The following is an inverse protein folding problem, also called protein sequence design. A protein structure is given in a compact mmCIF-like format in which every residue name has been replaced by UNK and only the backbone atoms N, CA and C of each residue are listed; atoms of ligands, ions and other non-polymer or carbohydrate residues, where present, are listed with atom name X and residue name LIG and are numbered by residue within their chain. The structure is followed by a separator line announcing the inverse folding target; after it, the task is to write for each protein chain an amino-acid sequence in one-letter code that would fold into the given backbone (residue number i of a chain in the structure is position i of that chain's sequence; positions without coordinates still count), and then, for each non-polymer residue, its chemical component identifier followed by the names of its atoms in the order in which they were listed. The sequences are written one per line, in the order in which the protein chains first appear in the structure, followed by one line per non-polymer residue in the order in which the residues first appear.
data_IF_562314739980
#
_entry.id   IF_562314739980
#
_cell.length_a   1.000
_cell.length_b   1.000
_cell.length_c   1.000
_cell.angle_alpha   90.00
_cell.angle_beta   90.00
_cell.angle_gamma   90.00
#
_symmetry.space_group_name_H-M   'P 1'
#
loop_
_entity.id
_entity.type
_entity.pdbx_description
1 polymer ?
#
# COMPACT_ATOMS: atom_id res chain seq x y z
N UNK A 1 -4.56 12.25 6.08
CA UNK A 1 -3.98 11.39 5.28
C UNK A 1 -3.12 10.56 5.99
N UNK A 2 -3.46 9.27 6.19
CA UNK A 2 -2.74 8.48 7.37
C UNK A 2 -1.52 7.68 6.45
N UNK A 3 0.07 7.84 7.14
CA UNK A 3 1.02 6.95 7.19
C UNK A 3 1.68 5.84 6.90
N UNK A 4 0.28 4.81 7.83
CA UNK A 4 0.52 3.30 8.05
C UNK A 4 -1.08 3.04 7.67
N UNK A 5 -0.78 2.05 7.10
CA UNK A 5 -2.33 0.94 7.54
C UNK A 5 -1.84 -0.60 7.57
N UNK A 6 -2.65 -1.52 8.10
CA UNK A 6 -2.67 -2.67 8.58
C UNK A 6 -3.53 -3.77 7.83
N UNK A 7 -3.12 -4.12 6.70
CA UNK A 7 -3.59 -5.50 6.09
C UNK A 7 -2.71 -6.54 6.09
N UNK A 8 -3.40 -7.76 6.00
CA UNK A 8 -2.70 -8.99 5.05
C UNK A 8 -1.54 -8.75 4.12
N UNK A 9 -0.69 -9.28 4.34
CA UNK A 9 0.11 -9.08 3.36
C UNK A 9 0.56 -10.72 3.06
N UNK A 10 0.50 -10.54 1.32
CA UNK A 10 0.63 -12.16 1.01
C UNK A 10 2.01 -12.79 0.59
N UNK A 11 2.71 -12.20 0.73
CA UNK A 11 3.98 -12.83 0.85
C UNK A 11 4.75 -13.27 2.51
N UNK A 12 3.96 -12.38 3.52
CA UNK A 12 4.17 -13.02 4.74
C UNK A 12 3.18 -14.08 5.09
N UNK A 13 2.23 -13.74 4.99
CA UNK A 13 0.80 -14.56 4.86
C UNK A 13 0.18 -14.56 6.52
N UNK A 14 0.50 -12.80 6.80
CA UNK A 14 0.19 -12.35 8.47
C UNK A 14 -0.49 -11.18 8.22
N UNK A 15 -1.00 -10.38 8.68
CA UNK A 15 -1.59 -9.33 9.01
C UNK A 15 -0.18 -8.56 9.43
N UNK A 16 0.43 -7.21 9.05
CA UNK A 16 1.48 -6.29 8.82
C UNK A 16 0.70 -4.97 8.70
N UNK A 17 1.79 -4.03 9.29
CA UNK A 17 2.02 -2.94 8.72
C UNK A 17 2.25 -2.21 7.68
N UNK A 18 1.79 -1.67 6.73
CA UNK A 18 1.99 -1.19 5.70
C UNK A 18 2.64 0.34 5.84
N UNK A 19 3.55 0.71 5.59
CA UNK A 19 4.26 2.21 5.65
C UNK A 19 4.09 2.88 4.60
N UNK A 20 3.54 4.05 4.12
CA UNK A 20 3.19 4.86 3.12
C UNK A 20 5.05 5.45 2.85
N UNK A 21 5.62 4.88 1.65
CA UNK A 21 6.77 5.14 0.98
C UNK A 21 6.56 6.59 -0.17
N UNK A 22 5.67 6.68 -0.70
CA UNK A 22 5.66 7.65 -1.64
C UNK A 22 4.30 7.80 -1.93
N UNK A 23 3.82 9.41 -2.19
CA UNK A 23 1.99 9.69 -2.61
C UNK A 23 2.68 10.95 -4.17
N UNK A 24 1.44 10.37 -5.02
CA UNK A 24 1.70 11.97 -6.45
C UNK A 24 0.29 11.77 -6.44
N UNK A 25 0.08 12.90 -6.35
CA UNK A 25 -1.07 13.00 -6.90
C UNK A 25 -1.06 13.20 -9.20
N UNK A 26 -2.16 12.28 -9.40
CA UNK A 26 -2.03 12.62 -10.64
C UNK A 26 -3.84 13.03 -11.24
N UNK A 27 -3.69 12.98 -12.59
CA UNK A 27 -5.26 13.54 -12.98
C UNK A 27 -6.91 12.49 -12.42
N UNK A 28 -6.52 10.96 -12.34
CA UNK A 28 -6.83 9.97 -11.73
C UNK A 28 -7.19 9.93 -10.19
N UNK A 29 -6.60 10.81 -9.25
CA UNK A 29 -6.47 10.61 -8.12
C UNK A 29 -5.19 10.83 -7.37
N UNK A 30 -4.87 10.22 -6.28
CA UNK A 30 -3.72 10.46 -5.26
C UNK A 30 -3.39 8.74 -5.64
N UNK A 31 -2.03 8.82 -6.07
CA UNK A 31 -1.56 7.50 -6.11
C UNK A 31 -0.68 7.40 -4.99
N UNK A 32 -0.75 6.82 -4.03
CA UNK A 32 0.16 5.97 -3.02
C UNK A 32 0.89 5.04 -3.07
N UNK A 33 1.87 4.50 -2.59
CA UNK A 33 2.49 3.64 -3.09
C UNK A 33 2.93 2.88 -1.27
N UNK A 34 2.58 1.72 -0.79
CA UNK A 34 2.60 0.71 0.11
C UNK A 34 3.87 0.21 0.68
N UNK A 35 4.40 0.08 1.62
CA UNK A 35 5.68 -1.23 1.89
C UNK A 35 5.46 -1.95 3.14
N UNK A 36 5.54 -3.29 3.15
CA UNK A 36 5.57 -4.20 4.22
C UNK A 36 6.84 -3.82 5.00
N UNK A 37 6.09 -3.65 6.53
CA UNK A 37 7.55 -3.32 7.14
C UNK A 37 8.39 -4.88 7.86
N UNK A 38 8.02 -5.50 7.18
CA UNK A 38 8.98 -6.77 7.44
C UNK A 38 9.62 -7.99 6.07
N UNK A 39 9.03 -7.18 5.03
CA UNK A 39 8.84 -7.97 3.77
C UNK A 39 9.30 -6.52 2.78
N UNK A 40 9.80 -7.14 1.57
CA UNK A 40 10.13 -6.43 -0.27
C UNK A 40 8.81 -6.00 -0.12
N UNK A 41 7.02 -6.55 -0.06
CA UNK A 41 6.15 -6.50 -1.11
C UNK A 41 5.73 -5.17 -0.83
N UNK A 42 5.15 -4.56 -2.12
CA UNK A 42 5.18 -3.37 -1.68
C UNK A 42 3.63 -3.22 -2.91
N UNK A 43 2.77 -2.54 -2.86
CA UNK A 43 1.39 -1.95 -3.24
C UNK A 43 1.13 -0.66 -3.77
N UNK A 44 0.12 -0.33 -4.89
CA UNK A 44 0.06 1.04 -5.18
C UNK A 44 -1.61 1.20 -5.09
N UNK A 45 -2.17 1.97 -4.45
CA UNK A 45 -3.51 2.65 -4.27
C UNK A 45 -3.28 3.78 -5.27
N UNK A 46 -4.56 3.44 -5.94
CA UNK A 46 -5.21 5.31 -6.54
C UNK A 46 -6.47 4.99 -6.07
N UNK A 47 -7.26 5.85 -5.42
CA UNK A 47 -8.43 6.74 -4.67
C UNK A 47 -8.57 4.61 -3.92
N UNK A 48 -9.52 4.28 -4.38
CA UNK A 48 -10.14 2.62 -4.04
C UNK A 48 -9.65 1.90 -4.44
N UNK A 49 -8.95 1.34 -5.79
CA UNK A 49 -8.26 0.87 -6.10
C UNK A 49 -7.03 0.73 -5.56
N UNK A 50 -6.41 -0.65 -5.38
CA UNK A 50 -5.20 -1.06 -5.12
C UNK A 50 -4.21 -1.97 -6.41
N UNK A 51 -3.26 -2.21 -6.02
CA UNK A 51 -2.85 -3.50 -6.67
C UNK A 51 -2.41 -4.96 -6.02
N UNK A 52 -2.93 -4.65 -4.93
CA UNK A 52 -2.67 -6.15 -3.61
C UNK A 52 -3.91 -6.92 -3.51
N UNK A 53 -5.41 -6.56 -4.18
CA UNK A 53 -6.37 -7.39 -4.92
C UNK A 53 -6.49 -7.49 -5.94
N UNK A 54 -5.84 -8.63 -6.58
CA UNK A 54 -6.61 -8.89 -8.28
C UNK A 54 -7.73 -9.26 -8.53
#
# INVERSE_FOLDING_TARGET
MSLEQTRTCPECGAERTFWRTASTTLHLGEKTKWSCEECDYAFVQIGEIDTATA
#
